data_IF_432762501746
#
_entry.id   IF_432762501746
#
_cell.length_a   1.000
_cell.length_b   1.000
_cell.length_c   1.000
_cell.angle_alpha   90.00
_cell.angle_beta   90.00
_cell.angle_gamma   90.00
#
_symmetry.space_group_name_H-M   'P 1'
#
loop_
_entity.id
_entity.type
_entity.pdbx_description
1 polymer ?
#
# COMPACT_ATOMS: atom_id res chain seq x y z
N UNK A 1 11.76 25.60 19.35
CA UNK A 1 11.41 24.32 18.80
C UNK A 1 12.87 23.88 17.55
N UNK A 2 13.42 22.49 17.60
CA UNK A 2 14.78 22.56 16.52
C UNK A 2 14.09 21.39 15.89
N UNK A 3 14.85 20.58 14.44
CA UNK A 3 14.28 20.00 13.78
C UNK A 3 14.64 19.05 14.22
N UNK A 4 15.71 17.98 14.95
CA UNK A 4 15.98 17.01 15.96
C UNK A 4 15.29 17.14 16.92
N UNK A 5 14.72 17.79 17.42
CA UNK A 5 13.29 17.59 18.86
C UNK A 5 12.29 16.56 18.08
N UNK A 6 12.05 17.10 16.70
CA UNK A 6 10.70 16.33 15.61
C UNK A 6 11.21 15.65 15.61
N UNK A 7 12.72 14.85 15.00
CA UNK A 7 13.11 13.61 14.64
C UNK A 7 12.73 12.81 15.91
N UNK A 8 12.93 13.54 16.85
CA UNK A 8 12.98 12.62 18.69
C UNK A 8 11.74 12.28 18.91
N UNK A 9 10.54 13.06 18.65
CA UNK A 9 9.06 12.45 19.21
C UNK A 9 8.52 11.48 18.13
N UNK A 10 9.33 11.53 16.75
CA UNK A 10 8.87 10.32 16.28
C UNK A 10 9.52 9.31 16.34
N UNK A 11 10.63 9.18 16.25
CA UNK A 11 10.93 7.99 17.15
C UNK A 11 10.67 7.43 18.35
N UNK A 12 10.46 8.04 18.60
CA UNK A 12 10.28 7.93 20.78
C UNK A 12 8.18 6.90 19.80
N UNK A 13 7.52 7.65 19.11
CA UNK A 13 6.56 6.91 19.35
C UNK A 13 6.74 5.79 17.84
N UNK A 14 7.53 5.49 17.48
CA UNK A 14 7.59 4.49 16.44
C UNK A 14 8.22 3.32 17.55
N UNK A 15 9.41 3.49 18.45
CA UNK A 15 9.75 2.70 19.70
C UNK A 15 8.94 2.41 20.54
N UNK A 16 7.98 3.02 20.83
CA UNK A 16 6.88 3.08 21.90
C UNK A 16 7.65 3.29 23.35
N UNK A 17 9.01 3.46 23.36
CA UNK A 17 10.05 3.65 24.75
C UNK A 17 11.34 4.69 24.27
N UNK A 18 11.02 5.56 25.40
CA UNK A 18 12.58 6.30 24.89
C UNK A 18 14.20 5.30 25.16
N UNK A 19 14.07 4.37 25.96
CA UNK A 19 15.19 3.79 26.09
C UNK A 19 15.51 2.64 24.51
N UNK A 20 14.73 2.62 23.59
CA UNK A 20 14.64 2.09 22.52
C UNK A 20 14.81 3.16 21.51
N UNK A 21 14.29 4.15 21.52
CA UNK A 21 14.69 5.42 20.89
C UNK A 21 15.88 6.31 20.49
N UNK A 22 16.11 6.43 21.80
CA UNK A 22 17.63 6.76 22.30
C UNK A 22 18.45 5.90 21.39
N UNK A 23 18.68 5.01 21.63
CA UNK A 23 19.07 4.07 20.97
C UNK A 23 19.49 3.80 19.54
N UNK A 24 18.29 3.83 19.01
CA UNK A 24 17.86 3.63 17.78
C UNK A 24 18.43 5.30 16.94
N UNK A 25 18.39 5.90 17.81
CA UNK A 25 18.86 7.92 17.59
C UNK A 25 20.86 8.05 17.54
N UNK A 26 21.29 7.07 18.39
CA UNK A 26 22.54 7.04 18.47
C UNK A 26 23.05 8.00 20.04
N UNK A 27 21.67 8.39 20.74
CA UNK A 27 22.06 9.29 22.02
C UNK A 27 21.79 8.68 23.13
N UNK A 28 21.83 9.76 23.98
CA UNK A 28 21.97 9.23 25.54
C UNK A 28 20.36 9.38 25.70
N UNK A 29 19.86 8.38 26.66
CA UNK A 29 18.56 8.18 26.97
C UNK A 29 18.21 9.42 27.92
N UNK A 30 19.11 10.60 28.64
CA UNK A 30 19.10 11.22 29.31
C UNK A 30 18.37 12.56 28.85
N UNK A 31 19.50 12.44 27.26
CA UNK A 31 19.47 13.47 26.33
C UNK A 31 18.25 13.55 25.73
N UNK A 32 17.33 12.25 25.20
CA UNK A 32 16.43 12.18 24.68
C UNK A 32 15.37 12.74 25.57
N UNK A 33 15.54 11.91 26.55
CA UNK A 33 14.37 12.69 27.77
C UNK A 33 14.22 14.14 27.94
N UNK A 34 15.01 14.51 27.86
CA UNK A 34 15.51 16.40 27.95
C UNK A 34 14.85 16.77 27.12
N UNK A 35 14.99 16.44 25.60
CA UNK A 35 14.93 17.00 24.66
C UNK A 35 13.03 16.75 24.35
N UNK A 36 12.25 15.77 24.73
CA UNK A 36 11.02 15.93 24.45
C UNK A 36 10.26 16.37 25.52
N UNK A 37 11.05 16.85 27.33
CA UNK A 37 10.70 17.69 27.76
C UNK A 37 10.57 19.02 27.65
N UNK A 38 11.72 19.56 26.97
CA UNK A 38 11.84 20.89 26.74
C UNK A 38 10.70 21.15 25.46
N UNK A 39 11.00 20.02 24.31
CA UNK A 39 9.49 20.71 23.73
C UNK A 39 8.24 20.65 24.24
N UNK A 40 7.86 19.67 24.97
CA UNK A 40 6.43 19.90 25.47
C UNK A 40 6.28 21.23 26.67
N UNK A 41 7.57 21.51 26.93
CA UNK A 41 7.20 22.70 27.74
C UNK A 41 7.41 24.04 26.71
N UNK A 42 8.01 24.04 25.64
CA UNK A 42 7.69 24.82 24.76
C UNK A 42 6.42 24.98 23.97
N UNK A 43 5.56 23.85 23.79
CA UNK A 43 4.29 23.65 23.64
C UNK A 43 3.07 24.04 24.34
N UNK A 44 3.96 23.74 25.55
CA UNK A 44 2.56 24.05 26.83
C UNK A 44 2.05 22.89 26.47
N UNK A 45 1.94 21.77 26.13
CA UNK A 45 1.14 20.61 26.23
C UNK A 45 2.36 19.04 26.22
N UNK A 46 1.19 17.85 26.76
CA UNK A 46 1.78 16.90 26.76
C UNK A 46 2.15 15.86 25.41
N UNK A 47 2.94 15.42 25.21
CA UNK A 47 3.01 15.18 23.97
C UNK A 47 2.90 13.22 24.24
N UNK A 48 3.41 12.90 25.25
CA UNK A 48 3.40 11.45 25.65
C UNK A 48 2.73 11.33 26.86
N UNK A 49 2.64 10.06 26.92
CA UNK A 49 1.55 9.26 28.30
C UNK A 49 2.56 7.90 28.48
N UNK A 50 3.01 7.40 29.85
CA UNK A 50 3.55 6.63 29.94
C UNK A 50 2.74 5.32 30.98
N UNK A 51 2.38 4.43 29.80
CA UNK A 51 1.48 3.29 30.11
C UNK A 51 2.48 2.28 30.19
N UNK A 52 1.26 0.79 30.60
CA UNK A 52 2.01 -0.62 30.49
C UNK A 52 2.48 -0.49 29.53
N UNK A 53 1.97 -0.45 28.06
CA UNK A 53 2.45 -0.25 26.93
C UNK A 53 3.42 0.05 26.26
N UNK A 54 4.30 1.01 27.29
CA UNK A 54 5.50 2.25 27.26
C UNK A 54 5.01 3.58 26.77
N UNK A 55 5.56 4.20 25.92
CA UNK A 55 4.99 5.66 25.71
C UNK A 55 3.91 5.87 24.53
N UNK A 56 3.06 6.33 25.19
CA UNK A 56 2.18 6.13 23.43
C UNK A 56 1.66 8.11 23.60
N UNK A 57 1.39 8.24 22.28
CA UNK A 57 0.77 9.63 22.37
C UNK A 57 -0.22 9.70 22.75
N UNK A 58 -0.37 11.16 23.09
CA UNK A 58 -1.98 11.73 23.43
C UNK A 58 -2.72 12.18 21.98
N UNK A 59 -3.48 13.07 22.43
CA UNK A 59 -4.24 13.33 21.07
C UNK A 59 -3.17 14.32 20.29
N UNK A 60 -2.93 15.67 21.33
CA UNK A 60 -1.93 16.27 20.79
C UNK A 60 -0.78 16.09 20.65
N UNK A 61 -0.29 15.07 20.90
CA UNK A 61 1.11 14.05 20.53
C UNK A 61 1.04 13.85 19.41
N UNK A 62 -0.26 12.85 18.65
CA UNK A 62 -0.19 12.71 17.57
C UNK A 62 -0.38 13.53 16.78
N UNK A 63 -0.97 14.26 16.55
CA UNK A 63 -1.28 15.66 16.07
C UNK A 63 0.21 16.46 15.87
N UNK A 64 0.84 16.52 17.04
CA UNK A 64 2.66 17.31 16.79
C UNK A 64 3.28 16.31 15.98
N UNK A 65 3.09 15.03 16.06
CA UNK A 65 4.06 13.68 15.23
C UNK A 65 3.92 14.14 13.95
N UNK A 66 2.40 13.79 13.62
CA UNK A 66 1.62 14.28 12.30
C UNK A 66 2.52 16.07 11.87
N UNK A 67 2.28 16.70 12.13
CA UNK A 67 3.28 18.10 11.77
C UNK A 67 4.20 17.99 11.86
N UNK A 68 5.81 17.01 12.91
CA UNK A 68 6.64 17.11 12.86
C UNK A 68 7.21 16.43 11.36
N UNK A 69 6.53 15.52 11.01
CA UNK A 69 6.87 14.51 9.94
C UNK A 69 6.61 15.64 8.45
N UNK A 70 5.86 16.28 8.22
CA UNK A 70 5.78 17.31 7.50
C UNK A 70 6.66 18.65 7.75
N UNK A 71 6.67 19.02 8.61
CA UNK A 71 8.30 19.92 8.97
C UNK A 71 9.31 19.58 7.77
N UNK A 72 9.58 17.87 9.09
CA UNK A 72 10.99 17.41 8.10
C UNK A 72 10.82 17.31 6.89
N UNK A 73 9.55 16.91 6.19
CA UNK A 73 9.48 16.76 4.59
C UNK A 73 10.02 18.01 3.78
N UNK A 74 9.32 19.15 4.61
CA UNK A 74 9.74 20.83 3.90
C UNK A 74 11.52 20.89 4.36
N UNK A 75 11.87 20.63 5.76
CA UNK A 75 13.39 20.88 5.69
C UNK A 75 14.02 20.09 4.41
N UNK A 76 13.91 18.96 4.06
CA UNK A 76 14.48 18.11 3.15
C UNK A 76 14.60 18.56 2.01
N UNK A 77 13.35 19.19 1.43
CA UNK A 77 12.91 19.91 0.13
C UNK A 77 13.97 21.34 -0.25
N UNK A 78 14.17 21.75 1.13
CA UNK A 78 15.22 23.16 1.18
C UNK A 78 17.04 22.50 0.75
N UNK A 79 16.92 21.54 1.83
CA UNK A 79 18.36 20.70 1.34
C UNK A 79 18.47 20.37 0.12
N UNK A 80 17.32 19.94 -0.86
CA UNK A 80 17.30 19.37 -1.90
C UNK A 80 17.61 20.30 -2.93
N UNK A 81 17.15 21.50 -3.28
CA UNK A 81 17.51 22.85 -3.55
C UNK A 81 18.40 22.84 -4.39
N UNK A 82 18.75 22.53 -5.62
CA UNK A 82 20.00 22.57 -6.23
C UNK A 82 20.31 21.19 -6.63
N UNK A 83 20.19 20.04 -5.93
CA UNK A 83 20.72 18.82 -5.89
C UNK A 83 20.27 18.50 -7.42
N UNK A 84 21.00 17.17 -7.84
CA UNK A 84 20.96 16.14 -8.88
C UNK A 84 19.80 15.28 -8.53
N UNK A 85 19.53 14.58 -9.22
CA UNK A 85 18.41 13.34 -8.97
C UNK A 85 19.19 12.22 -8.19
N UNK A 86 20.65 12.06 -8.60
CA UNK A 86 21.49 11.39 -7.96
C UNK A 86 22.40 11.03 -6.75
N UNK A 87 21.92 13.06 -6.28
CA UNK A 87 22.12 13.50 -4.91
C UNK A 87 21.30 13.28 -3.96
N UNK A 88 20.15 13.16 -4.47
CA UNK A 88 19.01 13.26 -3.50
C UNK A 88 19.20 11.93 -2.40
N UNK A 89 18.99 12.08 -1.32
CA UNK A 89 18.95 11.47 0.11
C UNK A 89 17.60 11.93 0.56
N UNK A 90 17.35 10.73 1.23
CA UNK A 90 16.17 10.20 2.54
C UNK A 90 15.48 9.33 2.06
N UNK A 91 14.32 9.06 2.54
CA UNK A 91 13.63 7.47 2.67
C UNK A 91 11.87 8.13 1.70
N UNK A 92 11.93 7.16 0.44
CA UNK A 92 10.21 7.16 0.16
C UNK A 92 9.79 6.01 0.56
N UNK A 93 8.47 5.81 1.17
CA UNK A 93 7.95 4.20 1.19
C UNK A 93 6.74 4.94 0.90
N UNK A 94 6.40 3.30 -0.33
CA UNK A 94 5.51 3.10 -1.50
C UNK A 94 4.60 1.98 -0.49
N UNK A 95 3.48 2.58 -0.37
CA UNK A 95 2.44 1.06 -0.36
C UNK A 95 2.14 0.36 -1.29
N UNK A 96 2.18 -0.64 -1.70
CA UNK A 96 1.55 -1.19 -2.91
C UNK A 96 0.21 -2.72 -2.74
N UNK A 97 -0.61 -2.52 -2.99
CA UNK A 97 -1.55 -3.43 -2.70
C UNK A 97 -0.96 -5.18 -3.02
N UNK A 98 -1.28 -6.16 -2.47
CA UNK A 98 -0.70 -7.63 -2.27
C UNK A 98 -0.76 -8.11 -3.77
N UNK A 99 -1.95 -7.95 -4.57
CA UNK A 99 -1.69 -8.30 -5.85
C UNK A 99 -0.46 -7.94 -7.11
N UNK A 100 0.42 -7.02 -6.38
CA UNK A 100 1.02 -5.94 -7.83
C UNK A 100 2.35 -6.11 -7.36
N UNK A 101 3.11 -7.46 -6.42
CA UNK A 101 4.38 -7.51 -6.30
C UNK A 101 5.46 -7.70 -7.15
N UNK A 102 4.62 -7.59 -9.02
CA UNK A 102 5.49 -7.68 -9.77
C UNK A 102 5.92 -6.38 -10.36
N UNK A 103 5.16 -5.43 -9.49
CA UNK A 103 6.04 -3.66 -9.88
C UNK A 103 7.40 -3.71 -9.40
N UNK A 104 7.00 -4.32 -7.84
CA UNK A 104 8.16 -4.11 -6.79
C UNK A 104 9.67 -4.46 -7.30
N UNK A 105 9.96 -5.27 -8.35
CA UNK A 105 11.46 -5.73 -8.54
C UNK A 105 11.72 -4.42 -9.59
N UNK A 106 10.80 -3.82 -10.40
CA UNK A 106 11.00 -3.13 -11.41
C UNK A 106 11.41 -1.86 -10.86
N UNK A 107 10.71 -1.15 -9.90
CA UNK A 107 10.53 -0.17 -9.18
C UNK A 107 12.03 -0.08 -8.26
N UNK A 108 12.30 -0.87 -7.51
CA UNK A 108 13.22 -1.15 -6.72
C UNK A 108 14.91 -0.96 -8.33
N UNK A 109 14.77 -2.19 -8.88
CA UNK A 109 15.98 -1.82 -9.69
C UNK A 109 16.18 -0.22 -10.25
N UNK A 110 14.91 0.51 -10.75
CA UNK A 110 15.01 1.54 -11.54
C UNK A 110 15.40 2.64 -10.23
N UNK A 111 14.66 2.71 -9.14
CA UNK A 111 14.77 3.64 -8.28
C UNK A 111 16.12 3.73 -7.37
N UNK A 112 17.02 2.26 -7.69
CA UNK A 112 18.73 2.26 -7.21
C UNK A 112 19.49 2.82 -7.79
N UNK A 113 19.23 2.50 -9.29
CA UNK A 113 19.94 3.31 -10.56
C UNK A 113 20.18 4.72 -10.67
N UNK A 114 18.87 5.32 -10.37
CA UNK A 114 18.84 6.63 -10.61
C UNK A 114 18.74 7.60 -9.53
N UNK A 115 18.55 6.42 -7.94
CA UNK A 115 19.12 7.22 -6.28
C UNK A 115 19.66 6.40 -6.05
N UNK A 116 21.27 6.28 -5.83
CA UNK A 116 21.90 5.58 -5.42
C UNK A 116 22.23 5.63 -3.26
N UNK A 117 22.10 6.83 -3.40
CA UNK A 117 21.75 7.54 -1.57
C UNK A 117 20.72 7.78 -1.29
N UNK A 118 19.50 7.27 -1.50
CA UNK A 118 18.29 7.46 -1.30
C UNK A 118 18.08 6.27 -0.65
N UNK A 119 17.03 5.93 0.18
CA UNK A 119 15.89 4.53 0.56
C UNK A 119 14.80 4.80 0.08
N UNK A 120 14.29 2.78 -0.28
CA UNK A 120 12.89 2.93 -1.02
C UNK A 120 12.57 1.92 0.27
N UNK A 121 11.07 2.33 0.85
CA UNK A 121 10.77 1.25 1.62
C UNK A 121 9.45 0.64 0.74
N UNK A 122 9.24 -0.25 0.65
CA UNK A 122 7.95 -0.85 0.18
C UNK A 122 7.10 -1.86 0.98
N UNK A 123 5.87 -1.10 1.23
CA UNK A 123 4.83 -1.90 1.92
C UNK A 123 3.74 -2.34 1.59
N UNK A 124 3.46 -4.02 1.88
CA UNK A 124 2.63 -4.59 1.11
C UNK A 124 1.28 -4.34 2.72
N UNK A 125 0.26 -3.41 1.80
CA UNK A 125 -0.94 -3.14 2.91
C UNK A 125 -2.64 -3.48 2.41
N UNK A 126 -3.39 -3.83 3.02
CA UNK A 126 -4.96 -3.05 2.85
C UNK A 126 -5.04 -2.16 1.83
N UNK A 127 -5.63 -1.90 0.89
CA UNK A 127 -6.94 -0.81 0.60
C UNK A 127 -6.96 0.40 1.81
N UNK A 128 -7.10 -0.14 3.15
CA UNK A 128 -7.77 0.97 4.54
C UNK A 128 -6.50 1.54 5.04
N UNK A 129 -5.75 0.57 4.91
CA UNK A 129 -4.29 0.90 5.45
C UNK A 129 -3.57 1.81 5.01
N UNK A 130 -3.50 1.50 3.64
CA UNK A 130 -3.49 2.82 2.37
C UNK A 130 -3.49 3.90 2.78
N UNK A 131 -4.77 4.31 2.74
CA UNK A 131 -5.71 5.69 2.76
C UNK A 131 -5.41 6.42 4.38
N UNK A 132 -5.03 5.26 5.24
CA UNK A 132 -5.01 5.95 6.85
C UNK A 132 -3.09 6.37 6.41
N UNK A 133 -2.50 5.50 6.03
CA UNK A 133 -1.16 5.64 6.08
C UNK A 133 -0.66 7.10 4.93
N UNK A 134 -1.37 7.44 4.62
CA UNK A 134 -1.01 8.31 3.06
C UNK A 134 -1.20 9.71 4.15
N UNK A 135 -2.71 9.72 5.03
CA UNK A 135 -3.26 10.49 5.26
C UNK A 135 -2.67 10.85 6.88
N UNK A 136 -2.02 10.40 7.30
CA UNK A 136 -0.70 10.06 8.46
C UNK A 136 0.40 10.64 8.49
N UNK A 137 0.81 10.64 6.99
CA UNK A 137 1.94 11.10 6.48
C UNK A 137 2.88 9.71 6.74
N UNK A 138 2.72 8.12 7.15
CA UNK A 138 2.95 7.21 7.20
C UNK A 138 3.70 6.31 5.91
N UNK A 139 3.09 6.85 4.50
CA UNK A 139 3.19 6.40 3.06
C UNK A 139 3.47 8.01 2.51
N UNK A 140 4.22 7.75 1.31
CA UNK A 140 4.27 9.00 0.45
C UNK A 140 3.68 8.68 -0.77
N UNK A 141 3.69 7.25 -1.04
CA UNK A 141 2.92 6.96 -2.26
C UNK A 141 2.43 5.88 -2.13
N UNK A 142 1.39 5.63 -3.05
CA UNK A 142 -0.15 4.19 -2.65
C UNK A 142 -0.30 3.57 -3.92
N UNK A 143 -0.22 2.59 -4.45
CA UNK A 143 -0.34 1.95 -5.98
C UNK A 143 -1.84 0.84 -5.24
N UNK A 144 -2.45 1.09 -5.56
CA UNK A 144 -3.84 0.64 -5.11
C UNK A 144 -4.61 0.45 -6.58
N UNK A 145 -5.91 -1.14 -6.32
CA UNK A 145 -6.52 -1.04 -7.19
C UNK A 145 -8.01 -0.65 -6.54
N UNK A 146 -8.60 0.27 -6.87
CA UNK A 146 -10.00 0.56 -6.08
C UNK A 146 -11.36 0.18 -7.52
N UNK A 147 -12.16 -0.35 -7.01
CA UNK A 147 -13.61 -0.25 -7.31
C UNK A 147 -13.98 1.07 -8.32
N UNK A 148 -14.84 0.44 -9.51
CA UNK A 148 -14.50 1.53 -10.43
C UNK A 148 -16.42 2.17 -9.72
N UNK A 149 -17.06 1.34 -9.14
CA UNK A 149 -18.44 1.74 -9.00
C UNK A 149 -18.23 2.72 -7.91
N UNK A 150 -17.46 2.97 -7.01
CA UNK A 150 -17.23 4.12 -6.02
C UNK A 150 -16.28 4.90 -6.54
N UNK A 151 -15.94 5.19 -7.77
CA UNK A 151 -15.22 6.30 -8.42
C UNK A 151 -15.70 7.69 -7.84
N UNK A 152 -16.87 7.86 -8.31
CA UNK A 152 -17.46 9.54 -7.39
C UNK A 152 -17.23 9.73 -6.15
N UNK A 153 -17.55 8.11 -5.05
CA UNK A 153 -17.46 8.38 -3.55
C UNK A 153 -15.91 8.29 -3.32
N UNK A 154 -14.97 7.76 -4.00
CA UNK A 154 -13.63 7.64 -3.74
C UNK A 154 -13.34 9.23 -4.13
N UNK A 155 -13.11 10.29 -5.33
CA UNK A 155 -13.20 10.95 -5.72
C UNK A 155 -13.22 11.90 -4.05
N UNK A 156 -14.59 11.93 -3.58
CA UNK A 156 -15.39 13.22 -2.69
C UNK A 156 -14.30 12.48 -1.27
N UNK A 157 -13.89 11.47 -1.24
CA UNK A 157 -13.44 10.89 -0.39
C UNK A 157 -11.85 11.16 -0.22
N UNK A 158 -10.95 11.22 -1.17
CA UNK A 158 -9.58 11.32 -1.38
C UNK A 158 -9.52 13.20 -1.16
N UNK A 159 -10.74 13.55 -1.99
CA UNK A 159 -10.66 15.61 -1.80
C UNK A 159 -10.49 15.61 -0.51
N UNK A 160 -11.92 14.86 0.53
CA UNK A 160 -12.02 15.72 2.16
C UNK A 160 -10.53 15.11 2.24
N UNK A 161 -10.07 13.93 2.24
CA UNK A 161 -8.53 13.37 2.87
C UNK A 161 -7.12 14.27 1.85
N UNK A 162 -7.35 15.26 1.32
CA UNK A 162 -5.96 15.55 0.65
C UNK A 162 -5.40 14.51 -0.36
N UNK A 163 -6.03 13.72 -0.96
CA UNK A 163 -5.02 13.30 -1.59
C UNK A 163 -5.12 13.48 -2.96
N UNK A 164 -4.72 12.78 -3.63
CA UNK A 164 -4.46 13.00 -5.43
C UNK A 164 -4.19 11.59 -5.82
N UNK A 165 -5.21 11.44 -6.82
CA UNK A 165 -5.14 9.86 -7.61
C UNK A 165 -5.34 9.54 -8.90
N UNK A 166 -4.12 9.42 -9.97
CA UNK A 166 -4.27 9.40 -11.11
C UNK A 166 -4.63 7.73 -11.49
N UNK A 167 -5.71 7.28 -12.41
CA UNK A 167 -5.45 6.05 -12.61
C UNK A 167 -4.92 5.65 -14.48
N UNK A 168 -4.16 4.31 -14.11
CA UNK A 168 -3.58 3.83 -14.78
C UNK A 168 -3.68 3.07 -15.96
N UNK A 169 -5.38 2.37 -15.85
CA UNK A 169 -5.46 1.22 -16.09
C UNK A 169 -7.27 0.93 -15.92
N UNK A 170 -7.72 -0.27 -16.10
CA UNK A 170 -9.06 -0.67 -15.93
C UNK A 170 -9.14 -2.31 -16.09
N UNK A 171 -9.27 -2.57 -15.00
CA UNK A 171 -9.33 -4.50 -15.04
C UNK A 171 -10.24 -5.04 -15.13
N UNK A 172 -10.62 -6.20 -15.79
CA UNK A 172 -11.65 -6.81 -15.21
C UNK A 172 -11.58 -7.99 -14.47
N UNK A 173 -12.36 -8.44 -14.13
CA UNK A 173 -12.15 -9.54 -13.06
C UNK A 173 -12.15 -10.85 -14.37
N UNK A 174 -11.11 -12.44 -13.35
CA UNK A 174 -11.24 -13.34 -14.52
C UNK A 174 -11.54 -14.62 -13.51
N UNK A 175 -11.72 -15.36 -14.13
CA UNK A 175 -11.78 -16.60 -13.43
C UNK A 175 -10.77 -17.64 -13.29
N UNK A 176 -9.64 -18.01 -12.53
CA UNK A 176 -8.99 -18.67 -12.32
C UNK A 176 -9.11 -20.40 -12.20
N UNK A 177 -8.51 -21.34 -12.88
CA UNK A 177 -9.24 -22.49 -12.70
C UNK A 177 -8.00 -23.66 -12.75
N UNK A 178 -7.83 -24.53 -11.86
CA UNK A 178 -7.07 -25.73 -12.43
C UNK A 178 -6.86 -26.57 -13.76
N UNK A 179 -5.67 -26.67 -13.90
CA UNK A 179 -6.13 -27.52 -15.45
C UNK A 179 -6.46 -28.81 -15.91
N UNK A 180 -7.11 -28.96 -14.21
CA UNK A 180 -7.77 -30.07 -14.56
C UNK A 180 -9.36 -30.34 -14.78
N UNK A 181 -9.76 -28.84 -13.94
CA UNK A 181 -11.07 -28.78 -13.94
C UNK A 181 -11.89 -29.03 -14.96
N UNK A 182 -13.26 -28.93 -14.98
CA UNK A 182 -14.12 -28.88 -15.87
C UNK A 182 -14.30 -27.71 -16.70
N UNK A 183 -13.85 -26.53 -16.12
CA UNK A 183 -14.06 -25.54 -17.00
C UNK A 183 -12.58 -25.41 -17.95
N UNK A 184 -11.69 -25.82 -17.15
CA UNK A 184 -9.80 -25.71 -17.94
C UNK A 184 -10.40 -25.50 -19.62
N UNK A 185 -10.86 -26.33 -20.45
CA UNK A 185 -11.03 -26.33 -21.75
C UNK A 185 -11.72 -25.09 -22.45
N UNK A 186 -12.59 -24.37 -21.49
CA UNK A 186 -13.09 -23.08 -22.08
C UNK A 186 -12.44 -21.98 -21.90
N UNK A 187 -13.06 -20.83 -23.35
CA UNK A 187 -12.20 -19.72 -22.86
C UNK A 187 -12.98 -18.68 -22.22
N UNK A 188 -14.00 -19.03 -22.20
CA UNK A 188 -15.04 -17.80 -20.72
C UNK A 188 -15.96 -19.14 -20.25
N UNK A 189 -16.51 -18.83 -18.51
CA UNK A 189 -17.78 -18.93 -18.03
C UNK A 189 -18.54 -18.23 -17.95
N UNK A 190 -20.16 -18.67 -17.38
CA UNK A 190 -21.04 -17.75 -16.69
C UNK A 190 -20.74 -17.55 -15.18
N UNK A 191 -21.47 -16.76 -14.57
CA UNK A 191 -21.05 -16.62 -13.11
C UNK A 191 -22.38 -17.65 -12.55
N UNK A 192 -22.96 -17.77 -13.54
CA UNK A 192 -24.18 -19.41 -12.66
C UNK A 192 -23.67 -20.20 -13.07
N UNK A 193 -22.92 -20.81 -13.59
CA UNK A 193 -21.43 -22.27 -13.41
C UNK A 193 -20.62 -22.16 -12.71
N UNK A 194 -20.45 -21.03 -12.26
CA UNK A 194 -19.06 -21.38 -11.15
C UNK A 194 -19.63 -20.88 -9.56
N UNK A 195 -21.26 -20.28 -9.58
CA UNK A 195 -21.67 -19.89 -7.91
C UNK A 195 -21.50 -20.86 -7.48
N UNK A 196 -21.63 -22.39 -7.40
CA UNK A 196 -21.96 -23.55 -6.77
C UNK A 196 -20.45 -23.97 -6.60
N UNK A 197 -19.54 -23.58 -7.19
CA UNK A 197 -18.28 -23.80 -6.55
C UNK A 197 -17.36 -23.51 -5.74
N UNK A 198 -16.56 -24.38 -4.35
CA UNK A 198 -16.00 -23.91 -3.54
C UNK A 198 -14.88 -22.61 -4.40
N UNK A 199 -14.73 -21.80 -3.77
CA UNK A 199 -13.61 -20.17 -3.67
C UNK A 199 -12.43 -20.05 -2.84
N UNK A 200 -11.69 -19.44 -3.71
CA UNK A 200 -10.49 -19.10 -3.04
C UNK A 200 -10.58 -17.42 -3.21
N UNK A 201 -10.32 -16.81 -2.09
CA UNK A 201 -9.93 -15.41 -2.36
C UNK A 201 -8.77 -14.77 -1.62
N UNK A 202 -8.23 -13.86 -2.03
CA UNK A 202 -7.14 -13.23 -0.94
C UNK A 202 -8.12 -12.48 -0.11
N UNK A 203 -7.52 -12.17 0.90
CA UNK A 203 -8.64 -11.26 1.84
C UNK A 203 -8.08 -9.55 1.32
N UNK A 204 -9.05 -9.02 1.09
CA UNK A 204 -9.33 -8.15 -0.03
C UNK A 204 -10.49 -7.10 0.24
N UNK A 205 -10.65 -5.80 0.35
CA UNK A 205 -12.06 -5.10 0.83
C UNK A 205 -12.93 -5.52 -0.49
N UNK A 206 -12.51 -5.99 -1.66
CA UNK A 206 -12.93 -6.24 -2.83
C UNK A 206 -13.97 -7.37 -2.72
N UNK A 207 -13.51 -8.51 -2.21
CA UNK A 207 -14.22 -9.80 -2.00
C UNK A 207 -15.12 -9.20 -1.16
N UNK A 208 -15.38 -8.70 -0.52
CA UNK A 208 -16.90 -8.57 0.36
C UNK A 208 -17.77 -7.95 -0.23
N UNK A 209 -17.57 -6.85 -1.54
CA UNK A 209 -18.43 -6.43 -2.25
C UNK A 209 -19.16 -7.62 -3.08
N UNK A 210 -18.60 -8.48 -3.38
CA UNK A 210 -18.95 -9.70 -4.69
C UNK A 210 -19.24 -10.93 -3.74
N UNK A 211 -18.65 -11.28 -2.78
CA UNK A 211 -19.23 -11.68 -1.61
C UNK A 211 -20.75 -12.10 -1.39
N UNK A 212 -21.91 -11.25 -1.63
CA UNK A 212 -23.32 -11.61 -1.75
C UNK A 212 -23.62 -11.61 -2.83
N UNK A 213 -22.64 -12.09 -4.11
CA UNK A 213 -23.28 -12.35 -5.00
C UNK A 213 -23.36 -14.42 -5.57
N UNK A 214 -22.65 -14.64 -4.19
CA UNK A 214 -22.02 -16.25 -4.23
C UNK A 214 -23.53 -17.02 -3.35
N UNK A 215 -23.68 -18.23 -3.38
CA UNK A 215 -24.43 -19.43 -3.27
C UNK A 215 -24.76 -18.98 -1.75
N UNK A 216 -25.44 -18.90 -0.63
CA UNK A 216 -24.99 -19.07 0.38
C UNK A 216 -24.90 -20.55 0.87
N UNK A 217 -23.96 -20.56 1.99
CA UNK A 217 -23.77 -21.63 2.52
C UNK A 217 -22.36 -22.26 1.42
N UNK A 218 -22.13 -22.03 0.59
CA UNK A 218 -20.75 -22.70 -0.09
C UNK A 218 -19.53 -21.88 0.25
N UNK A 219 -18.41 -22.89 0.24
CA UNK A 219 -17.10 -22.92 1.05
C UNK A 219 -16.55 -21.82 0.12
N UNK A 220 -16.41 -20.10 1.02
CA UNK A 220 -14.88 -19.32 0.38
C UNK A 220 -13.97 -18.84 1.55
N UNK A 221 -13.01 -19.51 1.11
CA UNK A 221 -11.67 -19.75 1.86
C UNK A 221 -10.74 -17.93 1.46
N UNK A 222 -10.60 -17.74 2.25
CA UNK A 222 -10.01 -16.31 2.60
C UNK A 222 -8.59 -16.98 2.92
N UNK A 223 -7.35 -16.26 1.81
CA UNK A 223 -6.30 -16.41 2.05
C UNK A 223 -5.17 -15.52 2.12
N UNK A 224 -4.05 -15.07 3.07
CA UNK A 224 -3.46 -14.02 2.58
C UNK A 224 -2.05 -14.41 1.69
N UNK A 225 -1.97 -15.28 2.04
CA UNK A 225 -1.01 -16.31 1.38
C UNK A 225 -1.29 -16.04 -0.27
N UNK A 226 -0.42 -16.00 -0.97
CA UNK A 226 -0.59 -16.21 -2.50
C UNK A 226 -0.61 -17.06 -3.19
N UNK A 227 0.68 -17.82 -2.53
CA UNK A 227 1.38 -19.28 -2.99
C UNK A 227 0.10 -20.65 -2.73
N UNK A 228 -0.20 -20.29 -1.55
CA UNK A 228 -1.18 -21.06 -1.13
C UNK A 228 -2.33 -20.73 -1.88
N UNK A 229 -3.11 -19.73 -2.36
CA UNK A 229 -4.12 -19.71 -3.35
C UNK A 229 -3.92 -20.30 -4.67
N UNK A 230 -3.23 -20.17 -5.03
CA UNK A 230 -2.38 -21.11 -6.42
C UNK A 230 -2.35 -22.61 -6.24
N UNK A 231 -1.81 -23.11 -4.94
CA UNK A 231 -2.04 -24.23 -4.97
C UNK A 231 -3.71 -24.80 -5.29
N UNK A 232 -4.03 -24.06 -3.87
CA UNK A 232 -5.82 -24.63 -4.03
C UNK A 232 -6.61 -24.42 -5.57
N UNK A 233 -6.49 -23.50 -6.17
CA UNK A 233 -6.73 -23.35 -7.26
C UNK A 233 -6.23 -24.75 -8.46
N UNK A 234 -4.67 -25.09 -8.38
CA UNK A 234 -4.23 -26.02 -8.96
C UNK A 234 -4.37 -27.14 -8.79
N UNK A 235 -4.68 -27.58 -7.94
CA UNK A 235 -4.29 -28.85 -7.05
C UNK A 235 -5.88 -29.53 -6.32
N UNK A 236 -6.62 -28.42 -6.06
CA UNK A 236 -7.72 -28.83 -5.02
C UNK A 236 -9.41 -28.51 -5.62
N UNK A 237 -9.16 -28.28 -6.84
CA UNK A 237 -10.20 -27.61 -7.34
C UNK A 237 -11.07 -26.70 -6.98
N UNK A 238 -10.38 -25.80 -6.33
CA UNK A 238 -10.81 -23.95 -6.27
C UNK A 238 -11.04 -23.64 -6.86
N UNK A 239 -12.05 -22.71 -7.55
CA UNK A 239 -12.18 -21.61 -7.85
C UNK A 239 -11.53 -19.94 -7.35
N UNK A 240 -11.07 -19.19 -8.27
CA UNK A 240 -10.62 -18.13 -7.90
C UNK A 240 -10.93 -16.59 -9.15
N UNK A 241 -11.74 -15.99 -8.48
CA UNK A 241 -12.20 -15.00 -8.97
C UNK A 241 -11.35 -13.46 -8.51
N UNK A 242 -10.41 -12.90 -9.36
CA UNK A 242 -8.93 -12.29 -8.87
C UNK A 242 -9.31 -11.17 -10.44
N UNK A 243 -8.77 -10.21 -10.25
CA UNK A 243 -8.27 -8.96 -11.21
C UNK A 243 -7.26 -9.51 -12.18
N UNK A 244 -7.40 -9.64 -13.21
CA UNK A 244 -6.57 -9.88 -14.52
C UNK A 244 -5.11 -9.87 -14.15
N UNK A 245 -4.59 -8.75 -13.64
CA UNK A 245 -3.56 -8.78 -13.37
C UNK A 245 -2.74 -9.60 -12.09
N UNK A 246 -3.66 -10.11 -11.49
CA UNK A 246 -3.14 -10.39 -10.19
C UNK A 246 -2.22 -12.08 -10.31
N UNK A 247 -2.76 -12.77 -11.57
CA UNK A 247 -1.53 -13.70 -12.13
C UNK A 247 -0.59 -13.53 -13.04
N UNK A 248 -0.98 -12.35 -13.56
CA UNK A 248 -0.02 -11.78 -15.22
C UNK A 248 1.30 -12.12 -14.51
N UNK A 249 1.87 -12.83 -15.69
CA UNK A 249 3.20 -13.50 -15.64
C UNK A 249 3.48 -14.45 -15.06
N UNK A 250 2.49 -14.95 -14.03
CA UNK A 250 2.77 -15.84 -13.24
C UNK A 250 3.09 -17.38 -13.95
N UNK A 251 3.92 -17.87 -13.15
CA UNK A 251 4.60 -19.09 -13.50
C UNK A 251 3.55 -20.57 -13.70
N UNK A 252 2.63 -20.16 -12.74
CA UNK A 252 1.18 -21.59 -12.74
C UNK A 252 0.45 -21.07 -14.27
N UNK A 253 0.54 -19.90 -14.40
CA UNK A 253 -0.41 -19.38 -16.12
C UNK A 253 0.66 -19.73 -16.94
N UNK A 254 1.65 -20.08 -17.09
CA UNK A 254 2.75 -19.99 -18.25
C UNK A 254 3.39 -21.56 -18.15
N UNK A 255 2.74 -22.45 -17.23
CA UNK A 255 3.60 -23.61 -16.87
C UNK A 255 1.82 -24.59 -17.52
N UNK A 256 0.79 -23.66 -17.37
CA UNK A 256 -0.93 -24.39 -18.03
C UNK A 256 -1.30 -24.75 -16.85
N UNK A 257 -0.82 -25.00 -15.45
CA UNK A 257 -1.18 -25.56 -14.34
C UNK A 257 -2.59 -24.74 -13.53
N UNK A 258 -2.68 -23.45 -14.18
CA UNK A 258 -3.83 -22.55 -13.79
C UNK A 258 -4.11 -21.98 -15.40
N UNK A 259 -5.80 -22.16 -15.57
CA UNK A 259 -6.06 -21.49 -16.88
C UNK A 259 -6.97 -20.39 -16.59
N UNK A 260 -7.02 -19.10 -17.10
CA UNK A 260 -7.62 -17.97 -16.89
C UNK A 260 -8.72 -18.06 -17.73
N UNK A 261 -9.96 -17.42 -17.68
CA UNK A 261 -11.05 -17.34 -18.09
C UNK A 261 -11.51 -15.97 -17.85
N UNK A 262 -12.62 -16.15 -19.23
CA UNK A 262 -13.17 -15.15 -19.07
C UNK A 262 -14.84 -14.92 -18.40
N UNK A 263 -15.22 -14.12 -17.59
CA UNK A 263 -16.80 -14.23 -17.61
C UNK A 263 -18.01 -13.81 -18.31
N UNK A 264 -18.49 -14.12 -18.64
CA UNK A 264 -19.49 -14.16 -19.69
C UNK A 264 -20.55 -13.02 -18.83
N UNK A 265 -21.08 -11.83 -19.61
CA UNK A 265 -22.17 -11.11 -19.08
C UNK A 265 -21.63 -10.90 -17.27
N UNK A 266 -20.66 -9.97 -17.61
CA UNK A 266 -19.82 -9.82 -15.66
C UNK A 266 -20.43 -9.14 -14.95
N UNK A 267 -21.44 -9.48 -13.54
CA UNK A 267 -22.28 -8.14 -13.03
C UNK A 267 -21.07 -7.27 -12.28
N UNK A 268 -20.19 -7.87 -12.07
CA UNK A 268 -18.67 -8.08 -11.05
C UNK A 268 -17.95 -6.60 -12.22
N UNK A 269 -18.16 -5.50 -11.21
CA UNK A 269 -17.39 -4.06 -11.81
C UNK A 269 -16.13 -4.09 -11.73
N UNK A 270 -15.24 -3.58 -12.95
CA UNK A 270 -13.99 -3.63 -12.91
C UNK A 270 -13.44 -2.94 -11.76
N UNK A 271 -12.25 -3.62 -11.67
CA UNK A 271 -11.24 -2.31 -10.72
C UNK A 271 -10.42 -1.35 -11.54
N UNK A 272 -9.88 -0.42 -10.96
CA UNK A 272 -8.85 0.54 -11.44
C UNK A 272 -7.75 1.05 -10.61
N UNK A 273 -6.45 0.59 -11.87
CA UNK A 273 -5.26 0.82 -10.79
C UNK A 273 -5.20 2.15 -10.64
N UNK A 274 -4.76 2.47 -9.32
CA UNK A 274 -4.68 4.09 -8.97
C UNK A 274 -3.47 4.28 -8.28
N UNK A 275 -2.67 5.72 -8.36
CA UNK A 275 -1.60 6.31 -8.00
C UNK A 275 -2.00 6.82 -6.93
N UNK A 276 -1.91 6.97 -5.71
CA UNK A 276 -2.35 7.98 -5.21
C UNK A 276 -1.15 8.58 -4.57
N UNK A 277 -0.99 9.95 -3.92
CA UNK A 277 -0.03 10.69 -3.09
C UNK A 277 -1.30 12.17 -2.62
N UNK A 278 -0.23 12.90 -1.20
CA UNK A 278 -0.70 13.62 -0.75
C UNK A 278 -1.02 14.49 -1.75
N UNK A 279 -2.22 15.66 -1.59
CA UNK A 279 -2.35 16.88 -2.60
C UNK A 279 -2.02 17.85 -1.80
N UNK A 280 -2.12 17.91 -0.71
CA UNK A 280 -1.37 19.63 0.04
C UNK A 280 -0.05 19.43 0.20
N UNK A 281 0.65 18.98 0.03
CA UNK A 281 2.09 18.27 0.17
C UNK A 281 2.66 18.77 -1.19
N UNK A 282 3.34 19.68 -1.36
CA UNK A 282 4.73 19.90 -2.26
C UNK A 282 5.36 18.83 -1.78
N UNK A 283 4.83 17.90 -3.12
CA UNK A 283 6.19 16.25 -3.17
C UNK A 283 7.37 17.02 -3.28
N UNK A 284 8.57 15.98 -2.56
CA UNK A 284 9.84 16.23 -2.51
C UNK A 284 10.53 15.65 -3.87
N UNK A 285 11.19 16.46 -4.28
CA UNK A 285 11.82 15.56 -5.66
C UNK A 285 12.09 14.37 -5.58
N UNK A 286 12.71 13.44 -4.59
CA UNK A 286 12.65 11.82 -4.52
C UNK A 286 11.48 11.52 -4.56
N UNK A 287 10.48 12.34 -4.00
CA UNK A 287 9.04 11.62 -4.18
C UNK A 287 8.61 12.08 -5.52
N UNK A 288 8.55 12.72 -6.29
CA UNK A 288 8.40 13.27 -7.34
C UNK A 288 8.66 12.66 -8.68
N UNK A 289 10.45 12.20 -8.80
CA UNK A 289 10.93 11.40 -9.36
C UNK A 289 10.43 9.48 -9.11
N UNK A 290 9.87 9.31 -8.03
CA UNK A 290 9.63 8.12 -7.78
C UNK A 290 8.20 7.73 -8.33
N UNK A 291 7.13 9.02 -8.28
CA UNK A 291 6.04 8.83 -9.39
C UNK A 291 6.28 8.87 -10.88
N UNK A 292 7.16 9.22 -11.24
CA UNK A 292 7.77 9.44 -12.39
C UNK A 292 7.84 8.03 -13.24
N UNK A 293 8.84 7.25 -12.31
CA UNK A 293 9.00 5.69 -12.42
C UNK A 293 8.22 4.97 -12.42
N UNK A 294 7.17 5.26 -11.09
CA UNK A 294 6.04 4.22 -11.06
C UNK A 294 5.21 4.32 -12.36
N UNK A 295 4.87 5.82 -12.75
CA UNK A 295 4.08 6.25 -14.12
C UNK A 295 4.68 5.35 -15.35
N UNK A 296 6.31 5.30 -15.40
CA UNK A 296 6.87 4.70 -16.51
C UNK A 296 6.28 3.20 -16.60
N UNK A 297 6.27 2.62 -15.17
CA UNK A 297 6.57 1.17 -15.08
C UNK A 297 5.46 0.66 -15.27
N UNK A 298 4.07 1.54 -14.60
CA UNK A 298 2.53 0.92 -14.90
C UNK A 298 2.40 1.20 -16.45
N UNK A 299 2.61 2.08 -17.29
CA UNK A 299 2.72 2.49 -18.50
C UNK A 299 3.28 1.12 -19.83
N UNK A 300 4.27 0.41 -19.03
CA UNK A 300 4.49 -0.33 -19.59
C UNK A 300 4.11 -1.85 -19.53
N UNK A 301 2.78 -1.78 -18.37
CA UNK A 301 2.43 -2.44 -17.84
C UNK A 301 0.94 -3.04 -18.52
N UNK A 302 0.45 -1.91 -19.60
CA UNK A 302 -0.50 -1.73 -20.35
C UNK A 302 -0.65 -2.71 -21.21
#
# INVERSE_FOLDING_TARGET
>A
MKLEQLEHIIEIDKQKSISKAAKALYIGQSTLSGSLANLEAELGVRLFERTTFGMVPTNEGAEAIHLAKHMLDFAQQMYDLGKQEDELRGTVTVAIGYAYGFLVKDLMLRFKEKHPKAELLIKFCSPRQMLNGLTDGDLNIVVALLPRIHAGQAIINNAKRNIRSEVFGQYAFRVYVGKDSEFASQPSVSFNEIKEKSFVSNSSDHWEQIRPLFTPGKEILEVSDRELLKQLVSECDYVALLPELFLRQDVYIQQGLIKELEIQNSVIPDVEMNLLYAAQQQLTLLERSTIDLLREILKETE
#
